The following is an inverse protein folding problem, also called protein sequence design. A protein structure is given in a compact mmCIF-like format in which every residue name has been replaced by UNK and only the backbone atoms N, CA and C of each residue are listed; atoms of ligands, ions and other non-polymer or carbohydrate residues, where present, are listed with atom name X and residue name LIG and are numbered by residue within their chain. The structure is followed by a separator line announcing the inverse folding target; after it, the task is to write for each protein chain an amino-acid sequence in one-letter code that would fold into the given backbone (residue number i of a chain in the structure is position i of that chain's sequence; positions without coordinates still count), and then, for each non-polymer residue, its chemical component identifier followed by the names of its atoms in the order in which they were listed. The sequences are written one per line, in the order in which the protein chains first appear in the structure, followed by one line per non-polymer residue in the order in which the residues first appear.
data_IF_732655409513
#
_entry.id   IF_732655409513
#
_cell.length_a   1.000
_cell.length_b   1.000
_cell.length_c   1.000
_cell.angle_alpha   90.00
_cell.angle_beta   90.00
_cell.angle_gamma   90.00
#
_symmetry.space_group_name_H-M   'P 1'
#
loop_
_entity.id
_entity.type
_entity.pdbx_description
1 polymer ?
#
# COMPACT_ATOMS: atom_id res chain seq x y z
N UNK A 1 -32.74 -42.31 44.50
CA UNK A 1 -31.32 -42.27 44.07
C UNK A 1 -31.01 -41.29 42.94
N UNK A 2 -30.45 -39.99 43.37
CA UNK A 2 -29.94 -39.40 42.18
C UNK A 2 -28.97 -39.57 41.75
N UNK A 3 -28.45 -39.12 40.82
CA UNK A 3 -26.98 -39.32 40.42
C UNK A 3 -26.91 -37.89 39.86
N UNK A 4 -25.97 -37.03 40.96
CA UNK A 4 -25.14 -35.83 40.09
C UNK A 4 -24.09 -35.65 39.61
N UNK A 5 -24.48 -35.31 37.59
CA UNK A 5 -23.92 -34.93 37.19
C UNK A 5 -22.80 -33.68 37.23
N UNK A 6 -21.56 -33.45 37.74
CA UNK A 6 -20.69 -32.38 38.07
C UNK A 6 -20.66 -31.91 36.35
N UNK A 7 -21.35 -30.53 36.20
CA UNK A 7 -20.99 -30.10 34.91
C UNK A 7 -19.63 -29.38 35.29
N UNK A 8 -18.64 -29.37 33.87
CA UNK A 8 -17.70 -29.08 34.27
C UNK A 8 -17.58 -27.15 33.74
N UNK A 9 -16.77 -25.94 34.55
CA UNK A 9 -17.24 -25.34 33.79
C UNK A 9 -16.39 -25.05 32.47
N UNK A 10 -17.32 -24.01 31.88
CA UNK A 10 -17.67 -23.72 30.42
C UNK A 10 -16.15 -23.04 29.75
N UNK A 11 -15.55 -23.79 28.99
CA UNK A 11 -14.78 -22.84 28.12
C UNK A 11 -15.18 -21.75 27.49
N UNK A 12 -15.02 -20.43 27.95
CA UNK A 12 -15.33 -19.36 27.58
C UNK A 12 -14.40 -19.01 26.76
N UNK A 13 -15.31 -19.67 25.25
CA UNK A 13 -14.95 -19.13 23.93
C UNK A 13 -14.27 -17.49 24.18
N UNK A 14 -13.36 -17.68 23.75
CA UNK A 14 -12.35 -16.03 23.55
C UNK A 14 -13.71 -15.57 22.40
N UNK A 15 -14.87 -14.91 22.80
CA UNK A 15 -15.58 -14.10 21.87
C UNK A 15 -14.72 -13.12 20.74
N UNK A 16 -13.88 -13.41 19.38
CA UNK A 16 -13.35 -12.79 18.81
C UNK A 16 -14.00 -11.37 18.75
N UNK A 17 -13.56 -10.07 18.99
CA UNK A 17 -13.94 -8.72 18.74
C UNK A 17 -13.95 -8.91 17.44
N UNK A 18 -15.33 -7.88 17.20
CA UNK A 18 -15.40 -7.75 15.43
C UNK A 18 -14.53 -7.25 15.31
N UNK A 19 -14.25 -7.51 13.96
CA UNK A 19 -13.12 -7.12 12.76
C UNK A 19 -12.65 -5.63 13.23
N UNK A 20 -13.61 -4.77 13.39
CA UNK A 20 -13.32 -3.18 13.17
C UNK A 20 -12.93 -3.08 14.56
N UNK A 21 -13.39 -3.47 15.84
CA UNK A 21 -12.75 -3.37 17.06
C UNK A 21 -11.54 -3.40 17.24
N UNK A 22 -11.26 -4.68 16.84
CA UNK A 22 -9.60 -5.24 16.98
C UNK A 22 -8.52 -4.51 15.96
N UNK A 23 -9.09 -4.24 14.80
CA UNK A 23 -8.46 -2.93 14.00
C UNK A 23 -7.54 -1.40 14.87
N UNK A 24 -8.77 -1.25 15.27
CA UNK A 24 -8.80 0.19 16.49
C UNK A 24 -7.42 0.35 17.87
N UNK A 25 -7.73 -1.39 18.20
CA UNK A 25 -6.43 -1.17 19.11
C UNK A 25 -5.09 -1.58 19.01
N UNK A 26 -4.98 -1.71 17.89
CA UNK A 26 -3.44 -2.49 17.43
C UNK A 26 -2.58 -0.99 17.06
N UNK A 27 -1.35 -1.15 17.64
CA UNK A 27 -0.04 -0.57 17.36
C UNK A 27 -0.04 -0.11 16.06
N UNK A 28 0.93 0.75 15.68
CA UNK A 28 0.96 1.28 14.50
C UNK A 28 1.98 0.26 13.43
N UNK A 29 2.87 -0.69 14.51
CA UNK A 29 3.58 -2.07 14.06
C UNK A 29 3.14 -3.07 13.69
N UNK A 30 2.07 -3.34 14.56
CA UNK A 30 0.93 -4.56 14.33
C UNK A 30 0.35 -4.30 13.49
N UNK A 31 -0.35 -3.14 12.59
CA UNK A 31 -1.28 -2.93 11.57
C UNK A 31 -0.01 -2.77 10.36
N UNK A 32 1.30 -2.34 10.56
CA UNK A 32 2.25 -2.66 9.46
C UNK A 32 2.04 -4.36 8.89
N UNK A 33 2.11 -5.32 9.84
CA UNK A 33 2.64 -6.42 10.16
C UNK A 33 1.36 -7.30 9.44
N UNK A 34 0.20 -6.94 9.99
CA UNK A 34 -1.03 -7.38 9.47
C UNK A 34 -1.14 -7.09 8.24
N UNK A 35 -1.11 -5.48 7.50
CA UNK A 35 -1.06 -5.27 6.31
C UNK A 35 -0.32 -6.53 5.59
N UNK A 36 0.90 -6.47 5.59
CA UNK A 36 2.09 -6.82 4.76
C UNK A 36 1.63 -8.69 4.91
N UNK A 37 0.83 -9.18 5.63
CA UNK A 37 0.17 -10.71 5.74
C UNK A 37 -0.98 -10.76 4.77
N UNK A 38 -1.74 -9.68 5.02
CA UNK A 38 -3.09 -9.80 4.16
C UNK A 38 -2.48 -9.66 2.71
N UNK A 39 -1.57 -8.77 2.23
CA UNK A 39 -1.01 -8.82 0.86
C UNK A 39 -0.62 -10.09 0.68
N UNK A 40 0.03 -11.13 1.32
CA UNK A 40 0.44 -12.25 0.96
C UNK A 40 -0.57 -13.37 0.82
N UNK A 41 -1.18 -13.15 1.59
CA UNK A 41 -2.83 -14.13 1.37
C UNK A 41 -3.61 -13.35 0.09
N UNK A 42 -3.67 -11.96 -0.18
CA UNK A 42 -4.38 -11.80 -1.31
C UNK A 42 -3.86 -12.45 -2.88
N UNK A 43 -2.74 -12.28 -2.43
CA UNK A 43 -1.73 -12.96 -3.87
C UNK A 43 -1.47 -14.64 -3.84
N UNK A 44 -2.13 -15.26 -2.85
CA UNK A 44 -2.14 -16.52 -2.86
C UNK A 44 -3.70 -16.88 -3.20
N UNK A 45 -4.83 -15.73 -3.29
CA UNK A 45 -6.13 -16.27 -3.51
C UNK A 45 -6.60 -15.74 -5.15
N UNK A 46 -5.30 -15.07 -5.75
CA UNK A 46 -5.04 -15.35 -7.01
C UNK A 46 -5.15 -13.12 -7.25
N UNK A 47 -5.32 -12.44 -6.27
CA UNK A 47 -4.96 -11.20 -6.95
C UNK A 47 -3.66 -10.49 -7.79
N UNK A 48 -4.14 -9.44 -8.30
CA UNK A 48 -2.89 -9.42 -8.94
C UNK A 48 -2.10 -8.20 -7.92
N UNK A 49 -0.71 -7.96 -8.40
CA UNK A 49 0.38 -7.50 -7.31
C UNK A 49 0.04 -6.29 -6.90
N UNK A 50 -0.67 -5.17 -7.93
CA UNK A 50 -1.45 -4.41 -7.84
C UNK A 50 -2.60 -3.80 -6.60
N UNK A 51 -3.67 -5.27 -6.98
CA UNK A 51 -4.56 -5.39 -6.19
C UNK A 51 -4.52 -5.83 -4.59
N UNK A 52 -3.64 -6.85 -4.90
CA UNK A 52 -2.69 -7.15 -3.72
C UNK A 52 -2.42 -5.73 -2.44
N UNK A 53 -2.08 -4.97 -3.19
CA UNK A 53 -1.06 -4.08 -2.17
C UNK A 53 -2.55 -3.05 -1.80
N UNK A 54 -3.10 -2.59 -2.72
CA UNK A 54 -4.25 -1.86 -2.20
C UNK A 54 -5.35 -2.92 -1.44
N UNK A 55 -5.38 -3.57 -1.76
CA UNK A 55 -7.13 -4.18 -0.91
C UNK A 55 -5.82 -4.45 0.24
N UNK A 56 -4.85 -4.82 0.75
CA UNK A 56 -4.63 -4.81 1.73
C UNK A 56 -4.43 -3.72 2.72
N UNK A 57 -4.07 -2.86 2.35
CA UNK A 57 -4.14 -1.47 3.04
C UNK A 57 -5.53 -0.88 3.25
N UNK A 58 -6.64 -0.99 2.28
CA UNK A 58 -7.69 -0.21 2.73
C UNK A 58 -9.02 -0.92 3.51
N UNK A 59 -8.56 -2.82 3.50
CA UNK A 59 -8.86 -3.02 4.25
C UNK A 59 -8.99 -3.15 5.72
N UNK A 60 -7.82 -2.50 6.32
CA UNK A 60 -6.83 -1.98 7.32
C UNK A 60 -7.11 -0.59 7.97
N UNK A 61 -7.10 0.17 6.58
CA UNK A 61 -7.27 1.62 7.11
C UNK A 61 -8.54 2.14 6.56
N UNK A 62 -9.10 3.31 7.62
CA UNK A 62 -10.41 3.41 6.90
C UNK A 62 -9.69 4.75 6.17
N UNK A 63 -10.59 4.89 4.57
CA UNK A 63 -10.09 6.05 4.03
C UNK A 63 -11.26 7.28 3.50
N UNK A 64 -12.58 6.69 3.83
CA UNK A 64 -13.90 7.11 3.51
C UNK A 64 -14.05 6.92 1.69
N UNK A 65 -13.55 6.07 1.71
CA UNK A 65 -13.47 6.05 -0.06
C UNK A 65 -14.32 4.55 -0.16
N UNK A 66 -15.29 4.68 -1.30
CA UNK A 66 -15.64 3.55 -1.18
C UNK A 66 -14.79 2.29 -2.13
N UNK A 67 -15.60 0.97 -1.21
CA UNK A 67 -14.68 -0.09 -1.14
C UNK A 67 -14.45 -0.82 -3.00
N UNK A 68 -15.54 -0.63 -3.87
CA UNK A 68 -14.68 -0.52 -5.23
C UNK A 68 -13.78 0.15 -6.21
N UNK A 69 -12.92 1.56 -4.94
CA UNK A 69 -12.22 1.98 -5.69
C UNK A 69 -10.77 1.26 -5.85
N UNK A 70 -10.56 -0.49 -5.08
CA UNK A 70 -9.93 -1.01 -5.30
C UNK A 70 -9.53 -1.94 -7.04
N UNK A 71 -10.98 -1.53 -7.80
CA UNK A 71 -10.82 -1.61 -9.16
C UNK A 71 -9.96 -1.15 -9.94
N UNK A 72 -9.46 0.10 -9.09
CA UNK A 72 -8.53 0.61 -10.19
C UNK A 72 -7.43 0.50 -10.32
N UNK A 73 -7.03 -0.58 -9.08
CA UNK A 73 -5.57 -1.77 -9.34
C UNK A 73 -5.32 -2.61 -10.22
N UNK A 74 -7.00 -2.85 -10.97
CA UNK A 74 -6.90 -4.33 -11.80
C UNK A 74 -5.65 -3.96 -12.91
N UNK A 75 -6.08 -3.05 -13.68
CA UNK A 75 -5.04 -2.84 -14.36
C UNK A 75 -3.69 -2.76 -14.59
N UNK A 76 -2.91 -2.73 -13.25
CA UNK A 76 -1.79 -2.14 -12.92
C UNK A 76 -0.82 -3.80 -12.98
N UNK A 77 -1.49 -5.26 -12.58
CA UNK A 77 -0.64 -6.40 -12.54
C UNK A 77 0.32 -6.43 -14.03
N UNK A 78 1.15 -6.80 -13.42
CA UNK A 78 2.43 -7.76 -14.64
C UNK A 78 3.11 -6.23 -15.32
N UNK A 79 2.72 -4.89 -14.46
CA UNK A 79 3.29 -3.49 -15.39
C UNK A 79 2.83 -3.00 -15.79
N UNK A 80 1.10 -3.22 -16.03
CA UNK A 80 0.11 -2.55 -16.81
C UNK A 80 -0.09 -3.18 -17.82
N UNK A 81 -0.59 -3.95 -17.36
CA UNK A 81 -1.28 -5.48 -18.02
C UNK A 81 -0.54 -6.22 -18.91
N UNK A 82 0.66 -5.93 -18.32
CA UNK A 82 1.62 -7.31 -18.67
C UNK A 82 2.38 -7.16 -19.38
N UNK A 83 2.74 -5.40 -19.71
CA UNK A 83 3.14 -4.82 -20.50
C UNK A 83 4.59 -4.67 -20.35
N UNK A 84 4.90 -4.65 -18.61
CA UNK A 84 6.38 -5.02 -17.95
C UNK A 84 7.00 -3.48 -17.56
N UNK A 85 6.42 -2.49 -17.30
CA UNK A 85 6.60 -1.14 -16.85
C UNK A 85 6.49 -1.20 -15.34
N UNK A 86 6.06 -0.12 -15.25
CA UNK A 86 6.29 0.10 -12.93
C UNK A 86 5.49 -1.23 -12.70
N UNK A 87 6.72 -1.60 -11.86
CA UNK A 87 5.80 -2.77 -11.19
C UNK A 87 4.18 -2.32 -10.49
N UNK A 88 3.60 -3.61 -10.72
CA UNK A 88 2.18 -3.36 -10.10
C UNK A 88 2.19 -2.92 -8.67
N UNK A 89 2.97 -4.17 -7.58
CA UNK A 89 3.08 -3.58 -6.26
C UNK A 89 3.46 -1.99 -6.08
N UNK A 90 4.37 -1.58 -6.76
CA UNK A 90 4.75 -0.44 -6.58
C UNK A 90 3.70 1.29 -7.09
N UNK A 91 3.23 0.76 -8.28
CA UNK A 91 1.29 1.20 -8.08
C UNK A 91 0.30 1.25 -6.86
N UNK A 92 0.17 0.08 -6.47
CA UNK A 92 -0.47 -0.66 -5.21
C UNK A 92 -0.38 0.37 -4.66
N UNK A 93 1.12 0.63 -3.94
CA UNK A 93 1.69 0.95 -3.05
C UNK A 93 1.48 3.00 -3.20
N UNK A 94 1.27 3.41 -4.56
CA UNK A 94 1.41 4.65 -4.73
C UNK A 94 -0.34 5.08 -4.53
N UNK A 95 -1.08 4.38 -5.08
CA UNK A 95 -2.67 4.17 -5.13
C UNK A 95 -3.34 4.11 -3.01
N UNK A 96 -2.36 2.98 -2.72
CA UNK A 96 -3.33 3.33 -1.11
C UNK A 96 -2.45 4.17 -0.20
N UNK A 97 -1.44 4.77 -0.98
CA UNK A 97 -0.83 6.01 0.40
C UNK A 97 -2.11 7.58 -0.13
N UNK A 98 -2.00 7.26 -1.30
CA UNK A 98 -3.14 8.08 -2.54
C UNK A 98 -4.37 8.31 -1.75
N UNK A 99 -5.17 7.16 -1.44
CA UNK A 99 -5.92 7.14 -1.04
C UNK A 99 -6.20 7.63 0.65
N UNK A 100 -5.10 7.73 1.14
CA UNK A 100 -5.09 8.57 2.48
C UNK A 100 -4.77 9.72 2.65
N UNK A 101 -3.64 10.31 1.53
CA UNK A 101 -2.88 11.19 1.69
C UNK A 101 -2.99 12.09 0.56
N UNK A 102 -3.86 11.53 -0.86
CA UNK A 102 -4.50 12.34 -2.05
C UNK A 102 -5.00 13.54 -1.27
N UNK A 103 -4.92 13.88 -2.74
CA UNK A 103 -6.07 15.21 -2.58
C UNK A 103 -7.39 15.24 -3.24
N UNK A 104 -8.48 15.79 -2.19
CA UNK A 104 -9.88 14.89 -2.88
C UNK A 104 -10.34 16.45 -3.72
N UNK A 105 -10.10 17.61 -3.62
CA UNK A 105 -10.14 18.53 -4.65
C UNK A 105 -8.88 19.47 -4.79
N UNK A 106 -9.16 20.15 -6.12
CA UNK A 106 -8.81 21.37 -5.90
C UNK A 106 -8.47 22.46 -5.04
N UNK A 107 -7.63 23.37 -4.72
CA UNK A 107 -7.78 24.13 -3.82
C UNK A 107 -8.85 25.40 -4.03
N UNK A 108 -9.63 25.95 -3.40
CA UNK A 108 -10.26 27.45 -4.13
C UNK A 108 -9.97 28.63 -4.55
N UNK A 109 -10.08 29.01 -5.57
CA UNK A 109 -9.95 29.66 -6.54
C UNK A 109 -9.96 29.83 -7.75
N UNK A 110 -9.85 31.20 -8.41
CA UNK A 110 -9.56 30.78 -9.80
C UNK A 110 -8.13 31.32 -10.42
N UNK A 111 -8.31 31.27 -11.56
CA UNK A 111 -7.11 31.49 -12.13
C UNK A 111 -5.64 31.25 -12.13
N UNK A 112 -4.30 32.16 -11.61
CA UNK A 112 -3.39 31.87 -11.18
C UNK A 112 -3.08 32.35 -9.65
N UNK A 113 -3.88 32.68 -8.89
CA UNK A 113 -3.79 32.30 -7.41
C UNK A 113 -3.70 30.63 -7.20
N UNK A 114 -5.11 30.16 -7.73
CA UNK A 114 -5.68 28.76 -7.66
C UNK A 114 -4.66 28.01 -8.06
N UNK A 115 -3.86 27.86 -9.63
CA UNK A 115 -2.57 27.15 -10.18
C UNK A 115 -1.38 27.57 -8.62
N UNK A 116 -0.76 28.56 -8.24
CA UNK A 116 0.04 28.45 -7.27
C UNK A 116 -0.27 27.88 -5.79
N UNK A 117 -1.10 27.85 -5.66
CA UNK A 117 -2.00 27.06 -4.36
C UNK A 117 -1.85 25.71 -4.78
N UNK A 118 -2.26 25.33 -5.63
CA UNK A 118 -1.98 23.71 -6.50
C UNK A 118 -0.95 23.16 -6.14
N UNK A 119 0.41 24.42 -6.92
CA UNK A 119 1.96 23.87 -7.48
C UNK A 119 1.99 23.89 -5.77
N UNK A 120 1.77 24.38 -4.78
CA UNK A 120 2.53 24.63 -3.79
C UNK A 120 2.13 23.40 -3.05
N UNK A 121 0.59 22.93 -2.39
CA UNK A 121 0.66 21.51 -2.60
C UNK A 121 1.09 20.62 -2.83
N UNK A 122 1.83 20.07 -4.33
CA UNK A 122 2.21 19.08 -4.72
C UNK A 122 3.91 19.39 -4.81
N UNK A 123 4.81 20.58 -4.54
CA UNK A 123 6.64 20.65 -4.58
C UNK A 123 6.97 21.65 -3.36
N UNK A 124 5.81 21.91 -3.04
CA UNK A 124 5.89 23.08 -1.71
C UNK A 124 6.66 21.92 -0.22
N UNK A 125 6.98 22.38 0.83
CA UNK A 125 7.87 22.20 2.13
C UNK A 125 6.86 22.22 3.31
N UNK A 126 5.83 21.13 3.51
CA UNK A 126 5.65 20.08 3.07
C UNK A 126 4.85 19.90 1.70
N UNK A 127 5.15 19.38 1.54
CA UNK A 127 4.78 19.29 -0.35
C UNK A 127 4.09 17.39 -0.91
N UNK A 128 2.89 17.45 -1.48
CA UNK A 128 2.50 15.76 -1.88
C UNK A 128 3.77 15.10 -2.69
N UNK A 129 4.50 15.36 -3.70
CA UNK A 129 5.09 15.49 -4.35
C UNK A 129 6.97 14.71 -3.29
N UNK A 130 6.53 15.31 -2.67
CA UNK A 130 8.39 14.72 -1.27
C UNK A 130 7.47 13.30 -0.69
N UNK A 131 6.29 13.54 -0.39
CA UNK A 131 5.61 12.45 0.05
C UNK A 131 5.49 10.70 -0.61
N UNK A 132 5.35 10.59 -1.86
CA UNK A 132 5.01 10.36 -3.00
C UNK A 132 6.70 9.76 -3.40
N UNK A 133 7.08 10.31 -3.61
CA UNK A 133 8.76 9.98 -4.04
C UNK A 133 9.59 9.15 -3.11
N UNK A 134 9.17 8.86 -2.12
CA UNK A 134 9.54 8.43 -0.73
C UNK A 134 9.35 6.77 -1.34
N UNK A 135 8.35 6.59 -2.05
CA UNK A 135 7.59 5.27 -2.19
C UNK A 135 8.52 4.21 -3.41
N UNK A 136 9.01 5.24 -4.58
CA UNK A 136 9.37 4.58 -5.42
C UNK A 136 11.13 4.24 -4.96
N UNK A 137 11.87 5.41 -4.22
CA UNK A 137 13.18 5.34 -4.20
C UNK A 137 13.25 4.01 -2.94
N UNK A 138 12.64 3.99 -2.35
CA UNK A 138 12.65 2.91 -0.91
C UNK A 138 12.15 1.62 -1.59
N UNK A 139 10.83 1.69 -2.81
CA UNK A 139 10.84 0.46 -3.71
C UNK A 139 12.34 0.38 -4.20
N UNK A 140 12.86 0.64 -4.90
CA UNK A 140 14.17 0.71 -5.48
C UNK A 140 15.34 0.05 -4.83
N UNK A 141 15.72 0.73 -3.92
CA UNK A 141 16.78 0.85 -2.28
C UNK A 141 16.37 -0.85 -1.90
N UNK A 142 15.35 -1.51 -2.22
CA UNK A 142 15.10 -3.13 -1.51
C UNK A 142 15.61 -3.70 -2.40
N UNK A 143 14.44 -3.26 -4.40
CA UNK A 143 14.67 -4.30 -4.83
C UNK A 143 15.04 -4.10 -5.80
N UNK A 144 16.34 -3.37 -6.52
CA UNK A 144 17.14 -2.82 -7.58
C UNK A 144 16.47 -1.84 -8.27
N UNK A 145 15.32 -2.19 -8.63
CA UNK A 145 14.75 -1.90 -9.89
C UNK A 145 13.20 -1.31 -9.52
N UNK A 146 12.15 -0.51 -10.56
CA UNK A 146 10.93 -0.41 -10.42
C UNK A 146 10.20 -0.60 -11.58
N UNK A 147 11.18 -1.10 -12.64
CA UNK A 147 10.35 -1.72 -14.24
C UNK A 147 9.70 -3.12 -13.39
N UNK A 148 8.74 -4.04 -13.86
CA UNK A 148 8.40 -4.91 -13.70
C UNK A 148 9.37 -5.63 -14.68
N UNK A 149 9.54 -5.57 -15.78
CA UNK A 149 10.55 -6.13 -16.95
C UNK A 149 11.48 -6.30 -16.07
N UNK A 150 12.69 -5.69 -15.86
CA UNK A 150 13.76 -5.17 -15.32
C UNK A 150 13.84 -5.80 -14.02
N UNK A 151 12.76 -6.13 -12.99
CA UNK A 151 12.53 -6.99 -11.66
C UNK A 151 12.53 -8.29 -12.13
N UNK A 152 11.97 -9.03 -13.25
CA UNK A 152 11.54 -9.99 -13.37
C UNK A 152 12.45 -10.71 -14.73
N UNK A 153 13.40 -9.63 -15.30
CA UNK A 153 13.97 -10.63 -16.37
C UNK A 153 14.26 -12.00 -16.79
N UNK A 154 14.79 -12.74 -15.68
CA UNK A 154 15.42 -14.26 -15.70
C UNK A 154 14.15 -14.99 -15.14
N UNK A 155 12.58 -14.44 -15.78
CA UNK A 155 11.09 -15.38 -15.93
C UNK A 155 10.80 -14.79 -16.97
N UNK A 156 11.02 -14.03 -18.08
CA UNK A 156 10.33 -13.83 -18.90
C UNK A 156 9.64 -14.64 -19.68
N UNK A 157 10.73 -16.12 -19.95
CA UNK A 157 10.34 -17.21 -20.75
C UNK A 157 9.57 -18.32 -19.88
N UNK A 158 9.51 -17.96 -18.47
CA UNK A 158 9.19 -18.86 -17.06
C UNK A 158 7.62 -17.93 -16.59
N UNK A 159 7.28 -17.13 -17.17
CA UNK A 159 6.28 -16.34 -16.36
C UNK A 159 5.54 -17.04 -15.00
N UNK A 160 5.16 -18.18 -15.63
CA UNK A 160 3.94 -18.95 -14.38
C UNK A 160 4.39 -19.59 -13.64
N UNK A 161 5.96 -19.59 -13.08
CA UNK A 161 6.70 -20.87 -12.74
C UNK A 161 6.40 -20.09 -11.21
N UNK A 162 6.73 -21.29 -10.02
CA UNK A 162 6.78 -21.31 -8.93
C UNK A 162 7.27 -20.26 -8.52
N UNK A 163 9.06 -20.06 -9.03
CA UNK A 163 9.82 -19.22 -8.47
C UNK A 163 9.46 -17.78 -8.64
N UNK A 164 9.18 -17.18 -9.90
CA UNK A 164 8.66 -16.16 -9.91
C UNK A 164 7.33 -15.55 -9.17
N UNK A 165 6.24 -16.54 -8.70
CA UNK A 165 5.46 -16.00 -8.12
C UNK A 165 5.92 -15.70 -6.73
N UNK A 166 7.10 -16.20 -6.46
CA UNK A 166 7.39 -15.88 -4.56
C UNK A 166 8.07 -15.04 -4.91
N UNK A 167 8.82 -14.94 -5.86
CA UNK A 167 9.65 -13.14 -5.68
C UNK A 167 8.58 -11.98 -6.01
N UNK A 168 7.60 -12.20 -6.73
CA UNK A 168 6.76 -11.06 -7.03
C UNK A 168 5.48 -10.69 -5.46
N UNK A 169 5.85 -12.15 -4.66
CA UNK A 169 4.84 -11.62 -3.25
C UNK A 169 5.80 -10.93 -2.43
N UNK A 170 7.00 -11.66 -2.44
CA UNK A 170 7.87 -10.92 -1.31
C UNK A 170 7.93 -9.73 -1.85
N UNK A 171 7.89 -8.74 -3.37
CA UNK A 171 7.88 -7.70 -3.68
C UNK A 171 6.07 -6.63 -3.21
N UNK A 172 5.17 -7.47 -3.53
CA UNK A 172 3.55 -7.32 -3.10
C UNK A 172 4.01 -6.73 -1.43
N UNK A 173 4.60 -7.61 -0.63
CA UNK A 173 5.13 -7.47 0.87
C UNK A 173 5.54 -6.57 1.26
N UNK A 174 6.93 -6.47 0.28
CA UNK A 174 7.23 -5.19 0.90
C UNK A 174 6.95 -3.99 0.34
N UNK A 175 6.37 -3.66 -0.96
CA UNK A 175 5.67 -2.57 -1.02
C UNK A 175 4.54 -2.51 -0.31
N UNK A 176 3.63 -2.88 0.18
CA UNK A 176 2.73 -3.21 1.17
C UNK A 176 3.41 -2.39 2.75
N UNK A 177 4.08 -2.93 3.06
CA UNK A 177 4.85 -1.98 4.16
C UNK A 177 5.33 -0.53 4.06
N UNK A 178 5.82 -0.51 2.98
CA UNK A 178 6.16 0.69 2.27
C UNK A 178 5.28 1.84 2.52
N UNK A 179 3.80 1.40 1.86
CA UNK A 179 2.84 2.08 2.19
C UNK A 179 1.98 2.39 3.41
N UNK A 180 2.38 1.06 4.06
CA UNK A 180 1.52 1.05 5.35
C UNK A 180 2.76 2.41 6.45
N UNK A 181 3.54 2.13 6.70
CA UNK A 181 4.51 3.27 7.42
C UNK A 181 4.59 4.78 6.77
N UNK A 182 4.21 4.81 5.60
CA UNK A 182 4.24 6.09 5.30
C UNK A 182 2.38 6.60 5.90
N UNK A 183 1.76 5.52 6.00
CA UNK A 183 0.28 5.96 6.19
C UNK A 183 0.15 6.25 7.71
N UNK A 184 1.01 5.03 8.94
CA UNK A 184 0.85 5.44 9.61
C UNK A 184 2.03 6.78 10.39
N UNK A 185 2.68 7.09 9.67
CA UNK A 185 3.71 8.26 9.78
C UNK A 185 3.00 9.92 9.83
N UNK A 186 3.53 10.54 10.29
CA UNK A 186 3.24 11.71 10.56
C UNK A 186 3.63 12.47 8.96
N UNK A 187 2.17 12.86 8.52
CA UNK A 187 2.18 12.99 6.97
C UNK A 187 2.79 14.62 6.64
N UNK A 188 3.15 15.84 7.60
CA UNK A 188 4.13 16.57 7.40
C UNK A 188 5.12 16.68 7.29
N UNK A 189 5.56 15.84 8.26
CA UNK A 189 7.15 15.40 8.34
C UNK A 189 7.91 14.51 7.26
N UNK A 190 6.63 13.58 7.05
CA UNK A 190 6.96 12.65 5.58
C UNK A 190 7.15 13.72 4.56
N UNK A 191 5.91 14.20 4.14
CA UNK A 191 5.79 15.54 3.34
C UNK A 191 7.33 16.62 3.31
N UNK A 192 7.92 16.73 4.33
CA UNK A 192 9.03 17.72 4.40
C UNK A 192 10.27 17.39 3.89
N UNK A 193 10.04 16.05 4.27
CA UNK A 193 11.88 14.89 3.47
C UNK A 193 12.02 15.88 2.01
N UNK A 194 13.41 15.60 2.22
CA UNK A 194 14.30 15.59 0.72
C UNK A 194 13.88 14.64 -0.70
N UNK A 195 13.37 15.17 -1.66
CA UNK A 195 13.12 14.27 -2.55
C UNK A 195 14.96 13.40 -2.74
N UNK A 196 14.26 12.24 -3.37
CA UNK A 196 15.68 11.03 -3.32
C UNK A 196 15.65 11.34 -4.99
N UNK A 197 15.60 10.08 -6.04
CA UNK A 197 16.45 10.40 -7.02
C UNK A 197 14.89 11.05 -7.62
N UNK A 198 15.23 11.89 -8.46
CA UNK A 198 14.02 12.37 -8.99
C UNK A 198 14.08 12.63 -10.88
N UNK A 199 12.85 12.89 -11.32
CA UNK A 199 13.17 13.57 -13.11
C UNK A 199 14.39 14.46 -13.06
N UNK A 200 14.67 15.42 -12.48
CA UNK A 200 15.22 16.47 -13.13
C UNK A 200 15.79 17.21 -11.66
N UNK A 201 17.29 16.89 -11.01
CA UNK A 201 17.59 17.89 -10.31
C UNK A 201 16.92 18.51 -9.07
N UNK A 202 15.80 18.90 -9.13
CA UNK A 202 14.90 19.70 -8.03
C UNK A 202 15.65 19.31 -6.65
N UNK A 203 16.75 20.28 -6.87
CA UNK A 203 17.39 19.98 -5.20
C UNK A 203 16.50 21.27 -4.38
N UNK A 204 16.67 21.06 -3.32
CA UNK A 204 15.99 21.74 -2.22
C UNK A 204 16.66 23.57 -2.80
#
# INVERSE_FOLDING_TARGET
LASGSKLLPELRCCLELPYIERTSTMTAQEKIEEIKQRARKNFSLGYNCAECVTESVLSLIDTGLPSEVKKLATGFGGGIGLYGDTCGALVGAVMAVSAVHGRSSLPEGEGKEAAMKSKEQLYGKPGLYRLFNQIPNRFKAQNGHTLCRELTDKWQETWLCRDHALFCRELITGAAGIAAELILSDKDESASKPFGENVENLKE
#
